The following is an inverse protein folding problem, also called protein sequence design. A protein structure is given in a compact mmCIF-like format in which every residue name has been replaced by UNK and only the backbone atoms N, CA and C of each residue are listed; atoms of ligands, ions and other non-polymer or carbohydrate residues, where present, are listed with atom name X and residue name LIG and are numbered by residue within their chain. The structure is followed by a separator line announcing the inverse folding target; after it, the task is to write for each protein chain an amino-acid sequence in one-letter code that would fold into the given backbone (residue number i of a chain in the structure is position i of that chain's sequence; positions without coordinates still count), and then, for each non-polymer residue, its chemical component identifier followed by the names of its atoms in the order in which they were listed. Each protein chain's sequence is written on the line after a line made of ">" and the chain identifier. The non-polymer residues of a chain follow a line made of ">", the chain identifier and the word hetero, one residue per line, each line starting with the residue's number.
data_IF_826778074694
#
_entry.id   IF_826778074694
#
_cell.length_a   1.000
_cell.length_b   1.000
_cell.length_c   1.000
_cell.angle_alpha   90.00
_cell.angle_beta   90.00
_cell.angle_gamma   90.00
#
_symmetry.space_group_name_H-M   'P 1'
#
loop_
_entity.id
_entity.type
_entity.pdbx_description
1 polymer ?
#
# COMPACT_ATOMS: atom_id res chain seq x y z
N UNK A 1 9.56 21.38 12.19
CA UNK A 1 9.88 20.43 11.31
C UNK A 1 10.32 20.49 10.06
N UNK A 2 11.33 19.67 9.63
CA UNK A 2 12.39 19.29 8.34
C UNK A 2 11.46 19.23 7.02
N UNK A 3 10.64 19.92 6.76
CA UNK A 3 10.03 19.76 5.54
C UNK A 3 11.60 18.92 4.41
N UNK A 4 11.40 17.80 4.32
CA UNK A 4 12.61 17.03 3.17
C UNK A 4 11.43 16.67 1.96
N UNK A 5 11.62 17.43 1.47
CA UNK A 5 11.24 17.69 0.45
C UNK A 5 11.58 16.45 -0.98
N UNK A 6 10.86 14.85 -0.69
CA UNK A 6 11.70 13.75 -1.57
C UNK A 6 10.66 13.32 -2.02
N UNK A 7 11.02 13.10 -3.46
CA UNK A 7 10.39 12.99 -4.80
C UNK A 7 10.14 11.67 -4.79
N UNK A 8 8.74 11.06 -3.82
CA UNK A 8 8.62 9.49 -3.73
C UNK A 8 8.01 9.18 -5.05
N UNK A 9 8.46 7.82 -4.89
CA UNK A 9 7.20 7.45 -6.76
C UNK A 9 6.23 6.26 -6.01
N UNK A 10 5.21 6.82 -6.40
CA UNK A 10 3.77 5.83 -6.12
C UNK A 10 3.39 4.86 -7.16
N UNK A 11 3.74 3.68 -7.16
CA UNK A 11 3.76 3.03 -8.31
C UNK A 11 2.22 2.41 -8.08
N UNK A 12 1.53 1.35 -9.12
CA UNK A 12 0.64 0.85 -9.08
C UNK A 12 -0.17 0.27 -8.29
N UNK A 13 1.09 -0.66 -7.64
CA UNK A 13 0.45 -1.50 -6.36
C UNK A 13 -0.14 -0.43 -5.14
N UNK A 14 0.88 0.09 -5.09
CA UNK A 14 1.07 0.95 -3.72
C UNK A 14 -0.70 2.24 -4.09
N UNK A 15 -0.78 2.71 -5.30
CA UNK A 15 -2.04 3.37 -5.59
C UNK A 15 -3.31 2.37 -4.96
N UNK A 16 -3.06 0.90 -5.26
CA UNK A 16 -4.28 -0.16 -4.84
C UNK A 16 -4.03 -0.56 -3.17
N UNK A 17 -3.20 -0.17 -2.76
CA UNK A 17 -2.95 -0.77 -1.39
C UNK A 17 -3.76 1.04 -0.36
N UNK A 18 -3.17 1.87 -1.26
CA UNK A 18 -3.89 3.40 -0.45
C UNK A 18 -5.33 3.20 -0.58
N UNK A 19 -5.83 2.91 -1.63
CA UNK A 19 -7.17 2.60 -2.59
C UNK A 19 -8.13 1.78 -1.60
N UNK A 20 -7.81 0.53 -0.62
CA UNK A 20 -8.01 -0.33 -0.15
C UNK A 20 -8.43 0.04 1.43
N UNK A 21 -7.08 0.76 1.70
CA UNK A 21 -6.93 1.16 3.19
C UNK A 21 -8.22 2.82 3.42
N UNK A 22 -8.25 3.13 2.46
CA UNK A 22 -9.31 4.60 2.61
C UNK A 22 -10.43 4.18 2.02
N UNK A 23 -10.51 2.72 1.82
CA UNK A 23 -12.33 2.41 1.93
C UNK A 23 -12.53 1.86 3.24
N UNK A 24 -11.64 0.72 3.51
CA UNK A 24 -11.42 0.49 5.10
C UNK A 24 -10.07 0.12 5.30
N UNK A 25 -9.80 1.08 6.61
CA UNK A 25 -8.40 0.67 6.79
C UNK A 25 -8.00 -0.65 7.94
N UNK A 26 -9.60 -1.27 8.02
CA UNK A 26 -9.33 -2.60 8.77
C UNK A 26 -8.96 -3.58 7.79
N UNK A 27 -9.13 -3.33 6.16
CA UNK A 27 -8.62 -4.35 5.40
C UNK A 27 -7.52 -5.74 5.63
N UNK A 28 -7.50 -7.30 5.70
CA UNK A 28 -6.59 -7.50 6.32
C UNK A 28 -5.51 -7.04 5.23
N UNK A 29 -4.01 -7.19 5.67
CA UNK A 29 -3.10 -7.46 4.63
C UNK A 29 -2.82 -8.18 3.46
N UNK A 30 -3.53 -9.81 4.21
CA UNK A 30 -3.71 -10.75 3.12
C UNK A 30 -4.55 -10.68 1.95
N UNK A 31 -5.62 -10.10 2.44
CA UNK A 31 -6.69 -9.55 1.59
C UNK A 31 -6.42 -8.85 0.48
N UNK A 32 -5.65 -6.91 0.80
CA UNK A 32 -4.87 -6.81 -0.04
C UNK A 32 -3.74 -7.37 -1.18
N UNK A 33 -2.95 -7.98 -0.66
CA UNK A 33 -1.92 -9.15 -1.13
C UNK A 33 -2.86 -9.96 -2.21
N UNK A 34 -4.08 -10.69 -2.03
CA UNK A 34 -4.69 -11.58 -2.29
C UNK A 34 -5.16 -10.58 -3.62
N UNK A 35 -5.50 -9.76 -4.00
CA UNK A 35 -6.26 -8.73 -4.87
C UNK A 35 -5.41 -7.97 -5.69
N UNK A 36 -4.42 -8.10 -4.84
CA UNK A 36 -2.86 -7.27 -6.14
C UNK A 36 -2.14 -8.65 -6.69
N UNK A 37 -2.28 -9.89 -6.43
CA UNK A 37 -1.37 -11.22 -6.75
C UNK A 37 -0.09 -10.83 -6.07
N UNK A 38 -0.03 -10.25 -5.23
CA UNK A 38 1.61 -10.77 -4.46
C UNK A 38 1.40 -11.29 -2.89
N UNK A 39 2.66 -11.80 -2.74
CA UNK A 39 2.78 -12.12 -0.85
C UNK A 39 2.25 -11.10 -0.30
N UNK A 40 1.75 -11.86 1.12
CA UNK A 40 1.13 -10.77 2.23
C UNK A 40 2.66 -9.98 2.70
N UNK A 41 4.00 -10.93 2.61
CA UNK A 41 5.13 -9.98 3.63
C UNK A 41 5.63 -9.06 1.98
N UNK A 42 5.25 -9.05 1.10
CA UNK A 42 5.89 -8.32 -0.08
C UNK A 42 4.81 -6.92 0.04
N UNK A 43 3.41 -6.88 0.54
CA UNK A 43 2.57 -5.88 0.73
C UNK A 43 3.07 -5.32 2.15
N UNK A 44 3.59 -6.35 3.21
CA UNK A 44 3.94 -5.77 4.49
C UNK A 44 5.52 -4.34 4.08
N UNK A 45 5.63 -4.62 3.63
CA UNK A 45 7.50 -3.99 3.10
C UNK A 45 6.67 -2.67 2.69
N UNK A 46 5.65 -2.43 2.06
CA UNK A 46 4.90 -1.57 1.48
C UNK A 46 4.47 -0.23 2.01
#
# INVERSE_FOLDING_TARGET
>A
MKTVNQNIQIDGIDKKILRALMTDARTPILEIARQVGISGAAIHQR
#
